data_IF_883556778043
#
_entry.id   IF_883556778043
#
_cell.length_a   1.000
_cell.length_b   1.000
_cell.length_c   1.000
_cell.angle_alpha   90.00
_cell.angle_beta   90.00
_cell.angle_gamma   90.00
#
_symmetry.space_group_name_H-M   'P 1'
#
loop_
_entity.id
_entity.type
_entity.pdbx_description
1 polymer ?
#
# COMPACT_ATOMS: atom_id res chain seq x y z
N UNK A 1 -53.09 -18.34 -19.15
CA UNK A 1 -52.18 -17.66 -20.00
C UNK A 1 -51.06 -17.62 -19.04
N UNK A 2 -49.84 -18.02 -19.73
CA UNK A 2 -48.71 -18.66 -19.10
C UNK A 2 -48.01 -17.50 -19.30
N UNK A 3 -46.98 -17.08 -19.00
CA UNK A 3 -46.04 -15.82 -19.42
C UNK A 3 -44.68 -16.35 -19.32
N UNK A 4 -44.20 -16.73 -20.47
CA UNK A 4 -42.12 -16.93 -20.77
C UNK A 4 -41.70 -16.00 -20.39
N UNK A 5 -40.66 -15.99 -19.81
CA UNK A 5 -39.86 -14.74 -19.21
C UNK A 5 -38.69 -15.05 -20.77
N UNK A 6 -38.40 -13.45 -20.90
CA UNK A 6 -37.79 -13.11 -22.10
C UNK A 6 -35.95 -12.95 -21.26
N UNK A 7 -35.17 -13.52 -22.32
CA UNK A 7 -34.31 -14.34 -22.40
C UNK A 7 -33.37 -12.77 -21.69
N UNK A 8 -32.64 -12.28 -20.62
CA UNK A 8 -31.60 -11.45 -20.27
C UNK A 8 -30.72 -11.81 -21.34
N UNK A 9 -30.20 -10.19 -21.68
CA UNK A 9 -29.22 -9.83 -22.58
C UNK A 9 -28.81 -9.59 -21.76
N UNK A 10 -27.64 -10.54 -21.44
CA UNK A 10 -26.02 -10.12 -20.44
C UNK A 10 -25.10 -9.24 -21.47
N UNK A 11 -24.88 -8.13 -21.06
CA UNK A 11 -23.85 -7.34 -21.18
C UNK A 11 -22.80 -8.27 -21.39
N UNK A 12 -22.23 -8.00 -22.41
CA UNK A 12 -20.77 -8.68 -23.06
C UNK A 12 -20.15 -7.98 -21.90
N UNK A 13 -18.85 -9.26 -20.97
CA UNK A 13 -17.81 -8.54 -20.48
C UNK A 13 -16.84 -8.42 -21.19
N UNK A 14 -16.49 -6.80 -20.41
CA UNK A 14 -15.44 -6.22 -21.37
C UNK A 14 -14.53 -6.74 -22.26
N UNK A 15 -14.33 -6.71 -23.11
CA UNK A 15 -13.11 -7.67 -23.94
C UNK A 15 -11.32 -7.47 -23.00
N UNK A 16 -11.43 -8.25 -22.61
CA UNK A 16 -9.74 -8.30 -21.76
C UNK A 16 -8.67 -7.72 -22.82
N UNK A 17 -8.61 -6.32 -22.13
CA UNK A 17 -7.62 -5.46 -23.19
C UNK A 17 -6.82 -6.02 -23.09
N UNK A 18 -5.65 -6.64 -23.95
CA UNK A 18 -4.36 -7.13 -24.32
C UNK A 18 -3.34 -6.29 -23.15
N UNK A 19 -1.93 -7.00 -23.46
CA UNK A 19 -1.24 -6.32 -21.86
C UNK A 19 -0.36 -5.43 -22.35
N UNK A 20 -2.09 -4.58 -20.98
CA UNK A 20 -1.58 -2.74 -20.90
C UNK A 20 0.01 -2.77 -20.57
N UNK A 21 0.48 -1.67 -21.29
CA UNK A 21 1.80 -1.07 -20.90
C UNK A 21 1.97 -0.59 -19.41
N UNK A 22 2.64 -1.76 -18.62
CA UNK A 22 2.64 -1.27 -17.61
C UNK A 22 3.89 -0.39 -17.28
N UNK A 23 3.83 0.75 -16.77
CA UNK A 23 4.72 1.93 -16.68
C UNK A 23 5.88 1.49 -15.17
N UNK A 24 5.29 1.01 -14.06
CA UNK A 24 6.06 0.83 -13.20
C UNK A 24 5.64 -0.62 -12.43
N UNK A 25 6.31 -1.52 -12.59
CA UNK A 25 6.39 -3.14 -12.15
C UNK A 25 6.83 -3.01 -10.58
N UNK A 26 5.69 -2.93 -9.64
CA UNK A 26 6.72 -3.48 -8.61
C UNK A 26 6.47 -4.74 -7.68
N UNK A 27 7.69 -5.20 -7.42
CA UNK A 27 7.84 -7.00 -6.73
C UNK A 27 7.75 -6.86 -5.18
N UNK A 28 6.63 -7.62 -5.20
CA UNK A 28 6.82 -7.95 -3.38
C UNK A 28 5.45 -6.69 -2.77
N UNK A 29 4.49 -7.21 -2.23
CA UNK A 29 3.56 -6.49 -1.54
C UNK A 29 3.54 -6.17 -0.15
N UNK A 30 4.64 -6.63 0.18
CA UNK A 30 5.58 -5.76 1.88
C UNK A 30 5.32 -4.18 2.45
N UNK A 31 5.70 -4.13 3.88
CA UNK A 31 5.75 -2.24 3.48
C UNK A 31 6.05 -1.72 2.76
N UNK A 32 7.08 -2.03 2.35
CA UNK A 32 8.04 -1.19 1.25
C UNK A 32 7.18 -0.73 0.02
N UNK A 33 7.60 -2.25 -0.84
CA UNK A 33 6.12 -2.45 -1.74
C UNK A 33 4.74 -1.54 -2.32
N UNK A 34 4.30 -1.77 -0.83
CA UNK A 34 2.66 -0.81 -0.94
C UNK A 34 2.78 0.60 -0.90
N UNK A 35 3.67 1.09 0.25
CA UNK A 35 4.10 1.90 0.33
C UNK A 35 4.50 2.49 -0.82
N UNK A 36 5.61 2.51 -1.86
CA UNK A 36 5.63 2.94 -2.97
C UNK A 36 4.87 3.17 -3.98
N UNK A 37 4.08 1.74 -3.66
CA UNK A 37 2.71 1.93 -4.84
C UNK A 37 2.00 2.91 -4.33
N UNK A 38 1.58 3.80 -2.74
CA UNK A 38 0.94 4.55 -2.27
C UNK A 38 1.20 5.84 -2.49
N UNK A 39 2.79 5.84 -2.62
CA UNK A 39 3.28 7.26 -3.54
C UNK A 39 3.62 7.47 -4.64
N UNK A 40 3.11 6.30 -5.48
CA UNK A 40 2.88 6.47 -7.18
C UNK A 40 1.92 6.93 -7.50
N UNK A 41 0.78 6.54 -6.90
CA UNK A 41 -0.75 6.41 -6.77
C UNK A 41 -0.71 8.01 -6.51
N UNK A 42 -0.44 8.23 -5.66
CA UNK A 42 -0.91 9.52 -5.19
C UNK A 42 -0.50 10.99 -5.36
N UNK A 43 0.72 11.12 -6.05
CA UNK A 43 1.81 12.05 -5.78
C UNK A 43 2.55 11.90 -7.37
N UNK A 44 2.52 11.09 -8.24
CA UNK A 44 2.74 11.14 -9.61
C UNK A 44 1.81 11.00 -10.35
N UNK A 45 1.83 11.34 -11.75
CA UNK A 45 1.56 11.47 -13.25
C UNK A 45 1.28 9.80 -13.83
N UNK A 46 1.94 9.07 -12.79
CA UNK A 46 2.03 7.56 -13.32
C UNK A 46 0.75 6.74 -14.06
N UNK A 47 0.30 6.86 -14.82
CA UNK A 47 -0.81 5.51 -15.06
C UNK A 47 -1.02 4.47 -15.11
N UNK A 48 0.25 3.41 -14.98
CA UNK A 48 -0.07 2.21 -14.71
C UNK A 48 0.98 1.69 -13.87
N UNK A 49 0.23 1.28 -12.69
CA UNK A 49 1.50 0.67 -11.81
C UNK A 49 0.71 -0.84 -11.17
N UNK A 50 1.78 -1.82 -11.63
CA UNK A 50 1.25 -3.18 -11.58
C UNK A 50 1.75 -3.53 -10.20
N UNK A 51 1.75 -3.98 -8.73
CA UNK A 51 2.47 -4.72 -7.95
C UNK A 51 1.78 -6.04 -8.01
N UNK A 52 2.66 -6.92 -7.94
CA UNK A 52 2.97 -8.46 -7.61
C UNK A 52 3.56 -8.93 -6.53
N UNK A 53 2.45 -9.86 -6.28
CA UNK A 53 3.12 -10.36 -4.83
C UNK A 53 3.06 -11.88 -4.61
N UNK A 54 3.81 -12.43 -4.21
CA UNK A 54 4.00 -13.98 -4.47
C UNK A 54 2.77 -15.22 -3.28
N UNK A 55 2.30 -14.49 -2.63
CA UNK A 55 1.64 -14.92 -1.39
C UNK A 55 0.12 -14.37 -2.12
N UNK A 56 -0.98 -14.78 -1.94
CA UNK A 56 -2.19 -14.68 -1.61
C UNK A 56 -2.81 -13.26 -1.55
N UNK A 57 -2.18 -12.53 -0.54
CA UNK A 57 -2.61 -11.06 0.48
C UNK A 57 -1.16 -10.12 0.49
N UNK A 58 -1.20 -9.44 0.30
CA UNK A 58 -0.19 -7.99 0.71
C UNK A 58 0.09 -8.37 2.43
N UNK A 59 1.32 -8.30 2.67
CA UNK A 59 1.87 -7.63 3.80
C UNK A 59 2.10 -9.54 4.58
N UNK A 60 1.65 -10.26 3.89
CA UNK A 60 1.72 -11.99 5.01
C UNK A 60 2.82 -12.25 5.54
N UNK A 61 4.49 -11.80 5.10
CA UNK A 61 5.68 -12.49 5.62
C UNK A 61 6.26 -11.55 6.74
N UNK A 62 7.29 -10.70 6.91
CA UNK A 62 7.86 -9.39 7.69
C UNK A 62 6.81 -8.66 8.15
N UNK A 63 6.46 -8.13 7.09
CA UNK A 63 5.47 -6.61 7.80
C UNK A 63 3.93 -7.27 8.43
N UNK A 64 3.43 -8.61 8.18
CA UNK A 64 2.29 -8.96 8.69
C UNK A 64 2.74 -8.95 10.32
N UNK A 65 0.94 -8.26 11.07
CA UNK A 65 1.40 -7.97 12.26
C UNK A 65 1.82 -8.73 13.25
N UNK A 66 1.53 -10.11 13.25
CA UNK A 66 2.03 -11.36 14.51
C UNK A 66 3.52 -11.29 13.96
N UNK A 67 4.01 -10.82 12.93
CA UNK A 67 5.39 -11.13 12.58
C UNK A 67 6.08 -10.01 13.08
N UNK A 68 5.71 -9.07 13.63
CA UNK A 68 6.85 -7.92 14.09
C UNK A 68 6.49 -7.13 15.23
N UNK A 69 7.27 -6.53 16.02
CA UNK A 69 6.67 -6.34 17.29
C UNK A 69 5.97 -4.65 17.39
N UNK A 70 5.12 -4.62 15.78
CA UNK A 70 4.02 -3.27 16.06
C UNK A 70 4.52 -2.07 17.12
N UNK A 71 5.71 -1.94 16.76
CA UNK A 71 6.24 -0.95 18.10
C UNK A 71 6.54 0.55 16.76
N UNK A 72 6.54 1.48 16.83
CA UNK A 72 6.86 2.54 16.03
C UNK A 72 8.37 3.23 16.63
N UNK A 73 9.04 3.25 16.05
CA UNK A 73 10.41 3.47 17.02
C UNK A 73 10.78 4.46 16.06
N UNK A 74 10.37 5.53 17.36
CA UNK A 74 11.09 6.91 16.94
C UNK A 74 11.97 7.65 16.29
N UNK A 75 12.92 6.38 16.48
CA UNK A 75 14.77 7.05 16.68
C UNK A 75 15.37 7.63 17.63
N UNK A 76 14.77 7.71 19.16
CA UNK A 76 15.30 8.15 20.22
C UNK A 76 16.20 7.18 21.05
N UNK A 77 16.75 5.95 20.78
CA UNK A 77 17.04 4.65 21.41
C UNK A 77 18.58 4.38 20.29
N UNK A 78 19.12 5.04 19.44
CA UNK A 78 20.06 5.34 18.63
C UNK A 78 21.23 5.54 19.25
N UNK A 79 21.93 4.66 19.98
CA UNK A 79 23.32 5.34 20.59
C UNK A 79 24.71 4.89 20.12
N UNK A 80 24.34 4.50 18.55
CA UNK A 80 25.96 4.23 17.96
C UNK A 80 25.64 5.08 16.74
N UNK A 81 25.01 6.01 16.62
CA UNK A 81 25.36 7.14 15.70
C UNK A 81 25.59 8.34 16.27
N UNK A 82 26.02 8.60 15.13
CA UNK A 82 26.52 9.96 14.72
C UNK A 82 25.30 11.24 15.12
N UNK A 83 25.75 12.44 15.85
CA UNK A 83 24.74 13.36 16.16
C UNK A 83 24.31 13.79 14.88
N UNK A 84 24.53 13.50 13.49
CA UNK A 84 23.82 13.61 11.70
C UNK A 84 23.07 12.85 11.70
N UNK A 85 23.76 12.03 12.04
CA UNK A 85 22.89 10.82 11.54
C UNK A 85 21.61 10.57 11.90
N UNK A 86 21.86 10.85 13.84
CA UNK A 86 20.77 10.37 14.87
C UNK A 86 19.39 11.22 14.31
N UNK A 87 19.99 12.56 13.97
CA UNK A 87 18.74 14.04 13.17
C UNK A 87 18.37 13.92 12.29
N UNK A 88 18.88 12.75 11.35
CA UNK A 88 18.25 12.39 9.91
C UNK A 88 17.33 11.09 10.51
N UNK A 89 17.29 10.47 10.87
CA UNK A 89 17.13 9.00 11.10
C UNK A 89 15.90 9.65 12.05
N UNK A 90 16.45 10.06 13.26
CA UNK A 90 14.32 11.12 13.82
C UNK A 90 13.95 11.38 13.48
N UNK A 91 14.36 12.27 12.27
CA UNK A 91 13.23 13.42 11.26
C UNK A 91 12.43 11.81 10.11
N UNK A 92 13.18 11.00 10.07
CA UNK A 92 12.50 10.02 8.74
C UNK A 92 11.72 8.91 10.00
N UNK A 93 11.88 8.54 11.14
CA UNK A 93 10.66 8.24 11.84
C UNK A 93 9.65 8.89 12.51
N UNK A 94 9.82 10.66 12.50
CA UNK A 94 8.77 11.43 12.69
C UNK A 94 7.74 11.09 11.75
N UNK A 95 8.08 10.92 10.01
CA UNK A 95 7.20 11.24 9.32
C UNK A 95 6.26 9.75 9.27
N UNK A 96 6.02 8.67 9.84
CA UNK A 96 6.06 7.95 9.98
C UNK A 96 4.64 8.15 11.13
N UNK A 97 4.91 8.94 12.41
CA UNK A 97 4.15 9.52 12.91
C UNK A 97 3.17 10.21 12.58
N UNK A 98 3.25 11.49 11.57
CA UNK A 98 2.27 12.17 10.47
C UNK A 98 2.04 11.67 9.79
N UNK A 99 2.30 10.29 9.18
CA UNK A 99 1.47 9.68 8.16
C UNK A 99 -0.16 9.79 8.04
N UNK A 100 -0.66 9.32 9.74
CA UNK A 100 -2.12 9.38 9.74
C UNK A 100 -2.77 10.52 9.50
N UNK A 101 -1.77 11.83 9.38
CA UNK A 101 -2.42 12.92 8.84
C UNK A 101 -2.77 13.44 7.85
N UNK A 102 -2.22 12.30 6.65
CA UNK A 102 -2.32 12.35 4.96
C UNK A 102 -3.44 11.70 5.11
N UNK A 103 -4.29 10.89 6.15
CA UNK A 103 -5.77 10.00 5.42
C UNK A 103 -6.69 10.83 5.40
N UNK A 104 -7.43 10.12 4.92
CA UNK A 104 -9.22 10.38 4.84
C UNK A 104 -9.29 9.74 6.66
N UNK A 105 -10.50 10.43 7.11
CA UNK A 105 -11.07 10.11 8.41
C UNK A 105 -11.40 8.30 8.94
N UNK A 106 -11.76 7.73 7.84
CA UNK A 106 -12.14 6.32 8.09
C UNK A 106 -10.72 5.45 8.34
N UNK A 107 -9.70 5.90 7.44
CA UNK A 107 -8.52 5.49 7.08
C UNK A 107 -7.75 5.97 8.23
N UNK A 108 -7.72 7.08 8.81
CA UNK A 108 -7.32 7.54 9.99
C UNK A 108 -7.36 6.59 11.40
N UNK A 109 -8.87 6.23 11.58
CA UNK A 109 -9.30 5.44 12.47
C UNK A 109 -7.95 4.22 12.97
N UNK A 110 -7.70 3.70 11.84
CA UNK A 110 -6.74 2.55 11.80
C UNK A 110 -5.75 2.87 12.58
N UNK A 111 -4.97 4.23 12.91
CA UNK A 111 -3.80 4.14 13.35
C UNK A 111 -3.99 4.95 14.89
N UNK A 112 -5.29 5.03 15.28
CA UNK A 112 -5.27 5.13 16.82
C UNK A 112 -4.56 3.74 18.00
N UNK A 113 -3.64 4.11 18.40
CA UNK A 113 -2.98 3.82 19.71
C UNK A 113 -3.85 2.65 20.59
#
# INVERSE_FOLDING_TARGET
>A
VSATPSPSTAEPAPAAQGPADVEVLIVGGGVCGTALLFELARYTDVGRILLVERYDQLARVNSKATNNSQTIHCGDIETNYTLEKAVKVKRTAEMIVHYAELLDSASRELFTP
#
